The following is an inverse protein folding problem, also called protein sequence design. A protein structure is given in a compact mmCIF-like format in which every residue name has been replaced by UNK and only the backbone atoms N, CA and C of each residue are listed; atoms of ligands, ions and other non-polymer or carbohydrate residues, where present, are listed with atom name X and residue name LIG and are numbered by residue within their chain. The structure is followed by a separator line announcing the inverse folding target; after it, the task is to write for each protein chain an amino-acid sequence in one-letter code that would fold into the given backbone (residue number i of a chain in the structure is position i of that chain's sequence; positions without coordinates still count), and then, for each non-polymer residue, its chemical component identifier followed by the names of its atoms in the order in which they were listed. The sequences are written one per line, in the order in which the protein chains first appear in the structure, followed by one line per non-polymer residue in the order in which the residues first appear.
data_IF_555379484386
#
_entry.id   IF_555379484386
#
_cell.length_a   1.000
_cell.length_b   1.000
_cell.length_c   1.000
_cell.angle_alpha   90.00
_cell.angle_beta   90.00
_cell.angle_gamma   90.00
#
_symmetry.space_group_name_H-M   'P 1'
#
loop_
_entity.id
_entity.type
_entity.pdbx_description
1 polymer ?
#
# COMPACT_ATOMS: atom_id res chain seq x y z
N UNK A 1 -4.89 16.37 -4.02
CA UNK A 1 -3.87 15.08 -2.40
C UNK A 1 -5.43 14.89 -1.86
N UNK A 2 -5.54 14.36 -1.51
CA UNK A 2 -7.04 13.65 -0.79
C UNK A 2 -6.04 12.84 0.14
N UNK A 3 -5.53 13.07 1.01
CA UNK A 3 -4.70 12.61 2.30
C UNK A 3 -5.02 12.97 3.42
N UNK A 4 -5.92 12.54 4.13
CA UNK A 4 -6.56 11.76 5.84
C UNK A 4 -5.11 11.34 6.34
N UNK A 5 -5.21 11.56 7.52
CA UNK A 5 -4.61 10.69 8.48
C UNK A 5 -4.67 8.71 8.10
N UNK A 6 -3.59 7.91 8.14
CA UNK A 6 -3.76 6.67 7.52
C UNK A 6 -2.40 5.95 8.00
N UNK A 7 -2.84 4.86 9.09
CA UNK A 7 -1.26 3.87 9.22
C UNK A 7 -1.08 2.76 8.37
N UNK A 8 -0.23 3.03 8.38
CA UNK A 8 0.20 1.59 6.82
C UNK A 8 1.55 0.56 7.81
N UNK A 9 1.59 -0.20 6.82
CA UNK A 9 2.31 -1.05 7.21
C UNK A 9 3.23 -1.79 5.70
N UNK A 10 4.39 -1.79 6.08
CA UNK A 10 5.27 -2.12 4.52
C UNK A 10 5.15 -3.48 4.04
N UNK A 11 4.93 -3.65 3.22
CA UNK A 11 4.97 -4.53 2.07
C UNK A 11 6.16 -5.47 1.84
N UNK A 12 6.67 -6.53 1.94
CA UNK A 12 7.48 -7.24 1.97
C UNK A 12 7.65 -8.78 0.48
N UNK A 13 8.53 -8.32 -0.16
CA UNK A 13 8.26 -9.40 -1.39
C UNK A 13 9.06 -10.73 -0.73
N UNK A 14 8.06 -12.03 -0.82
CA UNK A 14 8.10 -13.08 0.11
C UNK A 14 9.65 -13.55 -0.65
N UNK A 15 10.46 -13.25 -1.49
CA UNK A 15 11.39 -13.82 -2.00
C UNK A 15 12.66 -13.40 -2.29
N UNK A 16 12.59 -12.07 -1.54
CA UNK A 16 13.93 -11.60 -1.35
C UNK A 16 13.32 -10.11 -0.57
N UNK A 17 12.74 -10.32 0.39
CA UNK A 17 12.45 -8.85 1.61
C UNK A 17 12.51 -7.80 1.54
N UNK A 18 12.45 -7.34 -0.16
CA UNK A 18 12.61 -6.18 0.03
C UNK A 18 11.32 -5.53 -0.09
N UNK A 19 11.16 -3.92 0.23
CA UNK A 19 10.23 -3.15 0.50
C UNK A 19 9.81 -2.65 -0.77
N UNK A 20 8.13 -3.68 -1.39
CA UNK A 20 7.84 -3.46 -2.78
C UNK A 20 6.66 -2.77 -2.49
N UNK A 21 5.96 -1.79 -1.98
CA UNK A 21 5.17 -1.44 -1.11
C UNK A 21 4.42 -1.12 0.44
N UNK A 22 3.16 -0.83 0.50
CA UNK A 22 2.23 -0.65 1.31
C UNK A 22 1.10 -0.83 1.64
N UNK A 23 0.53 -1.29 2.54
CA UNK A 23 -0.89 -1.47 2.48
C UNK A 23 -1.31 -0.75 4.14
N UNK A 24 -2.71 -0.38 3.94
CA UNK A 24 -3.74 1.06 4.68
C UNK A 24 -3.87 -0.48 5.54
N UNK A 25 -3.46 -0.13 6.76
CA UNK A 25 -4.25 -0.65 8.02
C UNK A 25 -5.34 0.29 8.79
N UNK A 26 -4.85 1.39 8.77
CA UNK A 26 -6.42 2.25 9.57
C UNK A 26 -6.52 3.20 8.78
N UNK A 27 -7.96 3.63 8.76
CA UNK A 27 -7.74 5.04 7.88
C UNK A 27 -9.06 6.13 9.45
N UNK A 28 -8.63 7.43 9.48
CA UNK A 28 -9.28 8.06 10.43
C UNK A 28 -10.32 8.38 10.22
N UNK A 29 -10.77 8.20 8.54
CA UNK A 29 -12.08 9.12 7.71
C UNK A 29 -12.73 8.47 7.27
N UNK A 30 -13.77 8.52 7.58
CA UNK A 30 -14.97 7.69 7.00
C UNK A 30 -15.09 7.12 5.40
N UNK A 31 -15.01 8.70 5.33
CA UNK A 31 -14.34 8.70 3.50
C UNK A 31 -13.32 8.19 3.12
N UNK A 32 -12.75 7.54 3.67
CA UNK A 32 -11.57 6.83 3.18
C UNK A 32 -11.14 5.42 3.78
N UNK A 33 -12.27 5.15 4.87
CA UNK A 33 -12.56 3.54 4.70
C UNK A 33 -12.47 2.93 3.90
N UNK A 34 -12.37 3.05 2.90
CA UNK A 34 -12.52 1.50 1.46
C UNK A 34 -11.11 1.62 1.03
N UNK A 35 -10.13 2.39 1.46
CA UNK A 35 -8.44 2.33 1.49
C UNK A 35 -8.46 1.34 2.19
N UNK A 36 -8.91 0.68 3.52
CA UNK A 36 -8.49 0.01 4.46
C UNK A 36 -8.13 -1.45 3.48
N UNK A 37 -6.81 -2.33 4.11
CA UNK A 37 -6.97 -3.19 3.54
C UNK A 37 -6.62 -3.00 2.25
N UNK A 38 -6.81 -2.26 1.05
CA UNK A 38 -5.81 -1.66 -0.41
C UNK A 38 -4.14 -2.09 -0.28
N UNK A 39 -3.57 -1.99 -0.98
CA UNK A 39 -1.80 -2.01 -1.11
C UNK A 39 -1.96 -0.88 -2.33
N UNK A 40 -0.29 -0.61 -2.16
CA UNK A 40 0.12 0.53 -3.22
C UNK A 40 1.60 -0.15 -3.37
N UNK A 41 1.58 -0.98 -4.63
CA UNK A 41 2.93 -1.08 -5.09
C UNK A 41 3.47 0.04 -5.66
N UNK A 42 4.86 -0.12 -5.86
CA UNK A 42 5.56 0.54 -6.65
C UNK A 42 5.94 0.15 -7.55
N UNK A 43 5.49 0.31 -8.84
CA UNK A 43 5.78 -0.26 -10.33
C UNK A 43 7.15 -0.74 -10.55
N UNK A 44 8.19 0.52 -10.28
CA UNK A 44 9.63 0.41 -10.91
C UNK A 44 10.26 -0.82 -10.37
N UNK A 45 9.15 -1.39 -9.31
CA UNK A 45 9.54 -3.39 -8.45
C UNK A 45 9.19 -3.95 -9.44
N UNK A 46 8.27 -3.78 -10.33
CA UNK A 46 7.62 -5.06 -11.35
C UNK A 46 7.72 -4.88 -12.21
N UNK A 47 8.19 -6.34 -13.27
CA UNK A 47 7.72 -6.04 -14.37
C UNK A 47 6.01 -6.30 -15.03
N UNK A 48 5.31 -5.69 -15.80
CA UNK A 48 3.78 -5.93 -16.53
C UNK A 48 4.01 -6.75 -17.73
N UNK A 49 3.95 -8.08 -16.62
CA UNK A 49 4.10 -9.10 -18.41
C UNK A 49 2.97 -8.78 -19.23
N UNK A 50 3.55 -8.43 -20.76
CA UNK A 50 2.44 -8.50 -21.50
C UNK A 50 1.52 -9.44 -22.47
#
# INVERSE_FOLDING_TARGET
MRTGWHTVVDVHCCHCEAVVGWKYVKAFEDSEKYKEGKFILERALFEEVV
#
